data_IF_427461681009
#
_entry.id   IF_427461681009
#
_cell.length_a   1.000
_cell.length_b   1.000
_cell.length_c   1.000
_cell.angle_alpha   90.00
_cell.angle_beta   90.00
_cell.angle_gamma   90.00
#
_symmetry.space_group_name_H-M   'P 1'
#
loop_
_entity.id
_entity.type
_entity.pdbx_description
1 polymer ?
#
# COMPACT_ATOMS: atom_id res chain seq x y z
N UNK A 1 -14.56 17.26 -4.42
CA UNK A 1 -13.47 17.27 -3.50
C UNK A 1 -12.37 17.91 -4.73
N UNK A 2 -11.61 18.58 -3.97
CA UNK A 2 -10.24 19.83 -4.78
C UNK A 2 -8.89 18.30 -5.04
N UNK A 3 -8.56 18.94 -5.75
CA UNK A 3 -7.15 17.82 -6.24
C UNK A 3 -6.27 17.92 -5.17
N UNK A 4 -6.23 19.05 -3.97
CA UNK A 4 -5.29 18.86 -2.77
C UNK A 4 -6.17 17.23 -1.84
N UNK A 5 -7.40 17.52 -1.73
CA UNK A 5 -8.27 16.20 -1.62
C UNK A 5 -8.32 15.26 -1.65
N UNK A 6 -8.38 14.85 -3.35
CA UNK A 6 -8.11 13.91 -3.92
C UNK A 6 -6.53 13.22 -3.61
N UNK A 7 -5.52 14.46 -3.48
CA UNK A 7 -4.63 13.74 -3.55
C UNK A 7 -4.30 12.93 -2.14
N UNK A 8 -4.53 13.74 -0.86
CA UNK A 8 -4.55 13.28 0.54
C UNK A 8 -5.57 12.03 0.24
N UNK A 9 -6.55 11.31 -0.18
CA UNK A 9 -7.50 10.53 -0.34
C UNK A 9 -6.27 9.15 -0.80
N UNK A 10 -5.67 9.25 -1.97
CA UNK A 10 -5.27 8.68 -2.51
C UNK A 10 -4.10 7.89 -1.71
N UNK A 11 -3.11 9.11 -0.94
CA UNK A 11 -2.05 8.79 -0.13
C UNK A 11 -2.11 8.17 0.78
N UNK A 12 -3.82 8.76 1.33
CA UNK A 12 -4.40 7.61 2.93
C UNK A 12 -4.27 6.33 2.52
N UNK A 13 -5.19 5.64 1.39
CA UNK A 13 -5.42 4.36 0.71
C UNK A 13 -3.66 3.76 0.91
N UNK A 14 -3.02 4.48 0.04
CA UNK A 14 -1.94 3.83 0.14
C UNK A 14 -1.03 3.93 1.02
N UNK A 15 -1.11 4.31 2.07
CA UNK A 15 -0.32 4.27 3.77
C UNK A 15 -1.17 3.11 4.32
N UNK A 16 -3.09 3.13 3.95
CA UNK A 16 -3.15 1.99 4.48
C UNK A 16 -2.85 0.65 4.43
N UNK A 17 -2.51 0.59 3.15
CA UNK A 17 -2.32 -0.80 2.57
C UNK A 17 -0.80 -1.03 3.08
N UNK A 18 0.36 -0.01 2.69
CA UNK A 18 1.68 -0.15 3.58
C UNK A 18 1.39 -0.34 4.66
N UNK A 19 0.64 -0.08 5.61
CA UNK A 19 0.18 -0.78 7.14
C UNK A 19 0.04 -2.18 7.83
N UNK A 20 -0.82 -2.36 6.57
CA UNK A 20 -1.07 -4.23 6.61
C UNK A 20 0.05 -4.89 6.08
N UNK A 21 0.65 -4.66 5.42
CA UNK A 21 1.78 -4.82 5.15
C UNK A 21 2.75 -5.45 5.94
N UNK A 22 2.71 -4.00 6.85
CA UNK A 22 3.83 -4.02 7.76
C UNK A 22 3.28 -5.04 9.29
N UNK A 23 1.82 -5.04 9.31
CA UNK A 23 1.70 -5.87 10.03
C UNK A 23 1.35 -7.44 9.72
N UNK A 24 1.26 -7.50 8.67
CA UNK A 24 1.53 -9.10 7.79
C UNK A 24 2.95 -9.68 8.24
N UNK A 25 3.89 -8.46 7.88
CA UNK A 25 5.64 -8.51 8.30
C UNK A 25 6.19 -8.98 10.07
N UNK A 26 5.49 -8.09 10.79
CA UNK A 26 5.50 -8.51 12.24
C UNK A 26 5.17 -9.59 12.86
N UNK A 27 3.77 -10.32 12.00
CA UNK A 27 3.17 -11.68 12.18
C UNK A 27 3.62 -12.37 11.95
N UNK A 28 4.49 -12.60 10.42
CA UNK A 28 5.59 -13.58 10.06
C UNK A 28 6.64 -14.10 10.97
N UNK A 29 6.81 -12.59 11.37
CA UNK A 29 8.46 -13.22 12.70
C UNK A 29 8.13 -13.71 14.07
N UNK A 30 6.31 -13.43 14.54
CA UNK A 30 6.49 -13.81 15.84
C UNK A 30 4.97 -14.43 16.09
N UNK A 31 4.03 -14.49 15.33
CA UNK A 31 3.00 -15.50 15.69
C UNK A 31 2.93 -15.97 14.31
N UNK A 32 3.41 -16.29 13.62
CA UNK A 32 2.97 -17.14 11.85
C UNK A 32 3.28 -18.61 11.65
N UNK A 33 2.62 -19.54 11.88
CA UNK A 33 3.40 -21.29 12.13
C UNK A 33 3.78 -21.54 10.63
N UNK A 34 4.72 -22.04 10.74
CA UNK A 34 5.30 -22.51 9.58
C UNK A 34 4.70 -22.97 7.84
N UNK A 35 3.55 -23.57 8.77
CA UNK A 35 2.80 -23.91 7.27
C UNK A 35 2.05 -23.22 6.59
N UNK A 36 2.14 -21.17 7.18
CA UNK A 36 1.38 -20.63 5.94
C UNK A 36 2.86 -19.75 5.33
N UNK A 37 3.74 -20.30 5.15
CA UNK A 37 4.35 -19.34 4.57
C UNK A 37 4.67 -19.13 2.94
N UNK A 38 3.71 -19.98 2.48
CA UNK A 38 3.74 -19.75 1.01
C UNK A 38 2.22 -18.64 0.66
N UNK A 39 1.02 -19.03 1.45
CA UNK A 39 0.03 -18.02 1.35
C UNK A 39 1.10 -16.54 2.34
N UNK A 40 1.33 -16.21 2.98
CA UNK A 40 2.02 -15.09 3.70
C UNK A 40 2.82 -14.35 2.26
N UNK A 41 3.77 -15.37 1.65
CA UNK A 41 4.41 -14.69 0.52
C UNK A 41 3.75 -14.10 -0.60
N UNK A 42 2.26 -14.51 -0.98
CA UNK A 42 1.38 -14.63 -1.69
C UNK A 42 0.68 -13.31 -1.36
N UNK A 43 0.20 -13.04 -0.28
CA UNK A 43 0.14 -11.73 0.50
C UNK A 43 0.75 -10.39 0.64
N UNK A 44 1.86 -10.84 0.91
CA UNK A 44 3.32 -9.63 1.04
C UNK A 44 3.68 -9.20 -0.55
N UNK A 45 3.63 -10.34 -1.74
CA UNK A 45 3.92 -9.96 -2.59
C UNK A 45 2.36 -9.08 -3.49
N UNK A 46 1.47 -9.44 -2.88
CA UNK A 46 -0.15 -8.91 -3.88
C UNK A 46 0.07 -7.42 -2.60
N UNK A 47 0.56 -7.50 -1.86
CA UNK A 47 0.62 -5.40 -1.06
C UNK A 47 1.80 -5.20 -2.07
N UNK A 48 2.73 -5.10 -1.98
CA UNK A 48 3.68 -4.74 -2.62
C UNK A 48 3.69 -4.09 -4.34
N UNK A 49 2.62 -5.34 -4.71
CA UNK A 49 2.22 -4.81 -6.00
C UNK A 49 1.51 -3.69 -5.95
N UNK A 50 0.22 -4.05 -4.80
CA UNK A 50 -0.74 -2.60 -5.33
C UNK A 50 -0.64 -1.86 -5.11
N UNK A 51 0.33 -1.17 -3.91
CA UNK A 51 1.09 -0.41 -3.02
C UNK A 51 1.85 0.48 -4.25
N UNK A 52 2.70 -0.59 -5.10
CA UNK A 52 3.20 0.18 -6.13
C UNK A 52 2.77 0.59 -7.33
N UNK A 53 1.68 -0.27 -7.48
CA UNK A 53 0.45 0.54 -8.92
C UNK A 53 -0.06 1.48 -8.71
N UNK A 54 -0.41 1.66 -7.02
CA UNK A 54 -1.36 2.91 -6.48
C UNK A 54 -0.12 4.31 -6.16
N UNK A 55 0.86 4.23 -6.17
CA UNK A 55 1.99 4.99 -5.98
C UNK A 55 2.48 5.55 -7.24
N UNK A 56 2.52 4.69 -8.07
CA UNK A 56 3.16 5.09 -9.84
C UNK A 56 1.71 5.55 -10.41
N UNK A 57 0.48 5.64 -10.12
CA UNK A 57 -0.51 6.02 -11.14
C UNK A 57 -0.48 7.25 -11.87
N UNK A 58 -0.21 7.62 -12.94
CA UNK A 58 -0.15 8.88 -13.42
C UNK A 58 -0.76 9.98 -12.83
N UNK A 59 -2.08 9.66 -12.32
CA UNK A 59 -2.55 10.77 -11.76
C UNK A 59 -1.84 11.14 -10.02
N UNK A 60 -1.75 10.80 -9.75
CA UNK A 60 -0.67 11.15 -8.69
C UNK A 60 0.50 12.18 -9.18
N UNK A 61 0.93 12.26 -10.11
CA UNK A 61 1.56 13.45 -10.49
C UNK A 61 0.98 14.50 -10.84
N UNK A 62 -0.56 13.98 -11.81
CA UNK A 62 -0.81 14.92 -12.50
C UNK A 62 -1.43 15.86 -10.95
N UNK A 63 -2.39 15.79 -10.09
CA UNK A 63 -2.42 16.10 -8.92
C UNK A 63 -1.60 17.17 -8.40
N UNK A 64 -0.60 16.79 -7.92
CA UNK A 64 1.22 17.46 -7.53
C UNK A 64 1.05 18.66 -8.35
N UNK A 65 0.85 18.13 -9.99
CA UNK A 65 0.73 19.60 -10.55
C UNK A 65 0.21 20.91 -10.64
N UNK A 66 -1.76 20.01 -10.36
CA UNK A 66 -2.76 20.74 -10.72
C UNK A 66 -2.36 21.34 -8.79
N UNK A 67 -1.88 21.26 -8.00
CA UNK A 67 -1.72 21.96 -6.34
C UNK A 67 -0.74 22.81 -6.03
N UNK A 68 0.96 22.82 -7.20
CA UNK A 68 2.13 23.61 -7.02
C UNK A 68 2.03 24.73 -7.83
#
# INVERSE_FOLDING_TARGET
MDSYGELLNRLRDIDIASQIGSILGWDQEVIMPEAAAESRAEHLAWISKTVHEKITNPRVGELISEIS
#
